data_IF_889812385317
#
_entry.id   IF_889812385317
#
_cell.length_a   1.000
_cell.length_b   1.000
_cell.length_c   1.000
_cell.angle_alpha   90.00
_cell.angle_beta   90.00
_cell.angle_gamma   90.00
#
_symmetry.space_group_name_H-M   'P 1'
#
loop_
_entity.id
_entity.type
_entity.pdbx_description
1 polymer ?
#
# COMPACT_ATOMS: atom_id res chain seq x y z
N UNK A 1 -4.92 -0.44 -13.06
CA UNK A 1 -4.76 1.00 -12.02
C UNK A 1 -4.19 -0.23 -10.44
N UNK A 2 -3.94 0.93 -9.73
CA UNK A 2 -3.49 0.05 -8.15
C UNK A 2 -4.95 -1.04 -7.83
N UNK A 3 -5.75 -1.37 -7.65
CA UNK A 3 -6.93 -1.43 -7.58
C UNK A 3 -6.70 -2.94 -7.89
N UNK A 4 -6.81 -2.66 -9.68
CA UNK A 4 -6.78 -4.25 -10.40
C UNK A 4 -5.18 -4.86 -10.54
N UNK A 5 -4.28 -4.44 -10.04
CA UNK A 5 -2.74 -4.96 -9.33
C UNK A 5 -3.28 -5.91 -8.02
N UNK A 6 -3.67 -4.89 -6.87
CA UNK A 6 -4.06 -5.62 -5.85
C UNK A 6 -5.40 -7.14 -5.59
N UNK A 7 -6.10 -6.99 -6.76
CA UNK A 7 -7.38 -7.99 -6.74
C UNK A 7 -6.29 -9.20 -7.67
N UNK A 8 -5.41 -8.82 -8.23
CA UNK A 8 -4.99 -9.76 -9.05
C UNK A 8 -4.09 -10.68 -8.24
N UNK A 9 -3.09 -9.76 -7.96
CA UNK A 9 -2.22 -10.59 -7.00
C UNK A 9 -2.40 -10.79 -5.47
N UNK A 10 -3.36 -10.17 -4.83
CA UNK A 10 -3.96 -10.62 -3.33
C UNK A 10 -5.21 -11.35 -3.91
N UNK A 11 -6.28 -10.92 -3.74
CA UNK A 11 -7.73 -11.38 -3.95
C UNK A 11 -8.10 -12.33 -4.58
N UNK A 12 -7.28 -13.14 -5.80
CA UNK A 12 -7.32 -14.08 -6.08
C UNK A 12 -6.92 -15.32 -5.71
N UNK A 13 -5.63 -14.88 -4.41
CA UNK A 13 -5.02 -15.68 -4.04
C UNK A 13 -5.78 -16.18 -2.92
N UNK A 14 -6.10 -15.41 -1.81
CA UNK A 14 -6.18 -15.40 -0.48
C UNK A 14 -7.90 -14.84 -0.56
N UNK A 15 -8.20 -14.14 -1.22
CA UNK A 15 -9.93 -13.56 -1.34
C UNK A 15 -9.31 -12.09 -0.48
N UNK A 16 -8.26 -11.82 0.21
CA UNK A 16 -8.13 -10.49 0.92
C UNK A 16 -7.28 -9.61 0.25
N UNK A 17 -7.10 -8.67 0.38
CA UNK A 17 -5.95 -7.38 0.16
C UNK A 17 -5.31 -7.15 1.38
N UNK A 18 -4.18 -6.55 1.15
CA UNK A 18 -3.56 -6.65 2.64
C UNK A 18 -4.03 -4.95 2.78
N UNK A 19 -4.27 -3.82 1.91
CA UNK A 19 -4.72 -2.82 2.07
C UNK A 19 -6.37 -2.46 1.04
N UNK A 20 -7.03 -2.08 1.76
CA UNK A 20 -8.38 -1.29 0.70
C UNK A 20 -7.50 0.02 -0.18
N UNK A 21 -8.56 0.58 -1.09
CA UNK A 21 -8.32 1.56 -2.02
C UNK A 21 -8.09 2.98 -1.01
N UNK A 22 -9.12 3.18 0.09
CA UNK A 22 -9.42 4.01 0.70
C UNK A 22 -7.57 4.12 1.45
N UNK A 23 -7.43 3.08 2.46
CA UNK A 23 -5.74 2.80 3.08
C UNK A 23 -4.84 3.36 2.36
N UNK A 24 -4.81 2.97 0.92
CA UNK A 24 -3.48 2.95 -0.05
C UNK A 24 -3.75 4.88 -0.11
N UNK A 25 -4.72 5.43 -0.43
CA UNK A 25 -5.05 6.77 -0.71
C UNK A 25 -4.75 7.53 0.34
N UNK A 26 -5.14 6.87 1.39
CA UNK A 26 -4.40 7.59 3.05
C UNK A 26 -3.02 7.49 2.91
N UNK A 27 -2.18 6.55 3.16
CA UNK A 27 -1.12 6.42 2.98
C UNK A 27 0.16 7.00 2.23
N UNK A 28 -1.27 7.79 0.52
CA UNK A 28 -0.19 8.30 -0.21
C UNK A 28 -0.57 9.68 0.12
N UNK A 29 -1.24 10.20 1.17
CA UNK A 29 -2.02 11.69 1.45
C UNK A 29 -0.84 11.68 2.56
N UNK A 30 -0.51 11.10 3.51
CA UNK A 30 -0.03 11.39 5.07
C UNK A 30 1.60 11.69 4.46
N UNK A 31 2.02 10.20 3.78
CA UNK A 31 3.82 9.78 3.81
C UNK A 31 4.08 9.70 2.23
N UNK A 32 3.30 10.46 1.40
CA UNK A 32 4.18 10.20 -0.31
C UNK A 32 5.39 9.37 -0.53
N UNK A 33 6.08 10.48 0.30
CA UNK A 33 7.78 9.88 0.26
C UNK A 33 8.60 8.65 0.89
N UNK A 34 7.56 7.89 1.51
CA UNK A 34 7.80 6.41 1.93
C UNK A 34 7.12 5.66 0.77
N UNK A 35 6.39 6.12 -0.06
CA UNK A 35 5.89 5.35 -1.75
C UNK A 35 6.59 5.12 -2.49
N UNK A 36 7.13 4.42 -3.47
CA UNK A 36 7.43 3.82 -5.01
C UNK A 36 6.22 3.30 -5.54
N UNK A 37 6.65 3.91 -7.24
CA UNK A 37 5.81 3.63 -8.28
C UNK A 37 6.84 2.88 -9.00
N UNK A 38 6.28 1.79 -9.86
CA UNK A 38 7.43 1.23 -11.29
C UNK A 38 6.48 1.59 -12.27
N UNK A 39 6.50 2.72 -13.27
CA UNK A 39 6.15 2.79 -14.33
C UNK A 39 6.36 2.29 -16.06
N UNK A 40 5.72 1.52 -16.50
CA UNK A 40 5.79 1.36 -17.75
C UNK A 40 5.07 1.71 -18.92
N UNK A 41 5.60 2.32 -19.96
CA UNK A 41 4.71 3.12 -20.66
C UNK A 41 3.57 3.97 -20.22
N UNK A 42 3.83 4.51 -19.06
CA UNK A 42 3.06 5.62 -18.03
C UNK A 42 1.73 4.94 -18.21
N UNK A 43 1.88 3.48 -17.79
CA UNK A 43 1.12 2.47 -16.33
C UNK A 43 1.72 1.91 -15.54
N UNK A 44 1.23 2.05 -14.53
CA UNK A 44 2.27 1.46 -13.12
C UNK A 44 1.93 -0.13 -13.18
N UNK A 45 2.83 -0.91 -13.15
CA UNK A 45 3.46 -1.99 -12.88
C UNK A 45 3.47 -2.68 -11.68
N UNK A 46 4.04 -1.86 -11.00
CA UNK A 46 4.06 -2.36 -9.54
C UNK A 46 4.73 -1.21 -8.73
N UNK A 47 4.12 -1.46 -6.91
CA UNK A 47 4.26 -0.12 -6.49
C UNK A 47 4.49 -1.10 -4.90
N UNK A 48 5.38 0.10 -3.80
CA UNK A 48 5.42 -0.24 -2.59
C UNK A 48 5.07 0.93 -1.97
N UNK A 49 4.04 0.45 -1.02
CA UNK A 49 3.25 1.80 -0.02
C UNK A 49 3.98 1.38 1.45
N UNK A 50 4.43 2.25 1.74
CA UNK A 50 5.14 2.41 3.39
C UNK A 50 4.62 3.58 4.29
N UNK A 51 4.62 3.25 5.34
CA UNK A 51 4.57 4.04 6.33
C UNK A 51 5.54 4.30 7.56
N UNK A 52 5.44 4.82 8.08
CA UNK A 52 6.41 4.96 9.75
C UNK A 52 5.29 3.74 10.39
N UNK A 53 6.42 3.38 11.46
CA UNK A 53 5.80 2.82 12.52
C UNK A 53 6.68 2.63 14.13
N UNK A 54 5.82 3.91 14.86
CA UNK A 54 6.85 4.41 16.22
C UNK A 54 7.18 3.16 17.07
N UNK A 55 6.95 1.76 16.98
CA UNK A 55 7.26 0.54 17.66
C UNK A 55 8.00 -0.28 17.73
N UNK A 56 8.76 -0.83 17.84
CA UNK A 56 9.69 -2.25 17.99
C UNK A 56 9.11 -3.00 16.61
N UNK A 57 8.27 -3.37 17.22
CA UNK A 57 7.46 -4.76 16.76
C UNK A 57 6.50 -4.19 15.92
N UNK A 58 6.35 -4.97 14.56
CA UNK A 58 5.24 -4.61 13.43
C UNK A 58 3.73 -5.24 14.32
N UNK A 59 2.86 -4.46 14.45
CA UNK A 59 1.15 -4.80 14.61
C UNK A 59 0.57 -4.87 13.87
N UNK A 60 -0.89 -4.73 13.80
CA UNK A 60 -1.60 -4.71 13.07
C UNK A 60 -2.40 -3.28 12.89
N UNK A 61 -1.96 -2.53 13.60
CA UNK A 61 -2.23 -1.11 13.42
C UNK A 61 -1.40 -0.69 12.17
N UNK A 62 -0.50 -0.79 12.39
CA UNK A 62 0.91 -0.43 11.34
C UNK A 62 -0.43 -0.76 10.11
N UNK A 63 -0.85 -1.00 9.65
CA UNK A 63 -1.28 -1.49 8.27
C UNK A 63 -2.61 -0.41 8.19
N UNK A 64 -3.26 0.65 8.91
CA UNK A 64 -3.50 1.80 9.09
C UNK A 64 -3.43 2.91 9.65
N UNK A 65 -2.42 2.94 9.93
CA UNK A 65 -1.71 4.15 11.04
C UNK A 65 -0.01 4.44 10.54
N UNK A 66 0.01 6.03 10.42
CA UNK A 66 1.30 6.30 9.97
C UNK A 66 1.63 7.02 11.40
N UNK A 67 3.00 6.96 11.86
CA UNK A 67 3.36 7.37 12.69
C UNK A 67 4.57 7.58 12.23
N UNK A 68 4.99 9.13 12.45
CA UNK A 68 5.90 10.10 11.80
C UNK A 68 7.30 9.59 12.45
#
# INVERSE_FOLDING_TARGET
>A
SVFEIEREAFVSVSGECPLTLDEVLNFLSQCPELSLGWFEEGQLVAFIIGSGWGKERLEQEAMTQHIP
#
